data_IF_222547038866
#
_entry.id   IF_222547038866
#
_cell.length_a   1.000
_cell.length_b   1.000
_cell.length_c   1.000
_cell.angle_alpha   90.00
_cell.angle_beta   90.00
_cell.angle_gamma   90.00
#
_symmetry.space_group_name_H-M   'P 1'
#
loop_
_entity.id
_entity.type
_entity.pdbx_description
1 polymer ?
#
# COMPACT_ATOMS: atom_id res chain seq x y z
N UNK A 1 10.53 6.55 -21.71
CA UNK A 1 10.45 5.51 -21.05
C UNK A 1 10.63 4.20 -21.92
N UNK A 2 12.23 3.58 -22.30
CA UNK A 2 12.21 2.52 -23.00
C UNK A 2 11.35 1.14 -22.50
N UNK A 3 11.03 0.32 -23.06
CA UNK A 3 10.39 -1.18 -22.54
C UNK A 3 11.06 -1.62 -21.34
N UNK A 4 12.53 -1.65 -21.35
CA UNK A 4 13.47 -2.14 -20.60
C UNK A 4 13.59 -1.73 -19.30
N UNK A 5 13.10 -0.37 -19.46
CA UNK A 5 12.75 1.04 -18.50
C UNK A 5 11.57 0.66 -17.80
N UNK A 6 10.34 0.72 -18.46
CA UNK A 6 9.18 -0.12 -18.68
C UNK A 6 9.55 -1.05 -17.07
N UNK A 7 10.02 -2.32 -17.54
CA UNK A 7 9.95 -3.22 -17.19
C UNK A 7 10.42 -3.41 -15.79
N UNK A 8 11.54 -2.54 -15.75
CA UNK A 8 12.30 -2.53 -14.43
C UNK A 8 11.17 -1.62 -13.33
N UNK A 9 10.59 -0.87 -13.58
CA UNK A 9 10.12 0.03 -12.85
C UNK A 9 8.58 -1.13 -12.36
N UNK A 10 8.45 -2.35 -13.06
CA UNK A 10 7.44 -2.56 -12.82
C UNK A 10 7.75 -3.46 -11.53
N UNK A 11 8.95 -3.98 -11.83
CA UNK A 11 9.97 -5.52 -11.00
C UNK A 11 9.39 -4.16 -10.00
N UNK A 12 10.35 -3.15 -9.62
CA UNK A 12 10.53 -1.99 -8.77
C UNK A 12 9.08 -1.93 -7.66
N UNK A 13 7.95 -1.86 -8.11
CA UNK A 13 6.94 -1.56 -7.96
C UNK A 13 6.45 -2.75 -7.37
N UNK A 14 6.36 -4.03 -8.19
CA UNK A 14 5.55 -4.91 -7.29
C UNK A 14 6.66 -5.52 -6.35
N UNK A 15 7.95 -5.40 -6.52
CA UNK A 15 8.73 -5.85 -5.02
C UNK A 15 8.14 -5.32 -3.84
N UNK A 16 7.86 -3.64 -4.07
CA UNK A 16 8.32 -2.78 -3.03
C UNK A 16 6.69 -3.45 -2.48
N UNK A 17 5.77 -3.72 -3.39
CA UNK A 17 3.93 -3.90 -2.34
C UNK A 17 4.11 -5.11 -2.17
N UNK A 18 5.27 -6.42 -2.12
CA UNK A 18 5.28 -7.54 -1.24
C UNK A 18 5.96 -6.57 -0.22
N UNK A 19 7.30 -6.38 -0.07
CA UNK A 19 7.56 -5.46 0.83
C UNK A 19 6.50 -5.08 2.10
N UNK A 20 5.54 -3.98 1.53
CA UNK A 20 4.52 -3.44 2.42
C UNK A 20 3.93 -4.52 3.16
N UNK A 21 3.62 -5.36 2.47
CA UNK A 21 2.36 -6.19 2.81
C UNK A 21 3.42 -7.20 3.74
N UNK A 22 4.31 -7.53 3.81
CA UNK A 22 5.09 -8.38 5.03
C UNK A 22 5.32 -7.09 6.20
N UNK A 23 5.51 -5.85 5.82
CA UNK A 23 6.01 -5.07 7.02
C UNK A 23 4.92 -4.44 7.89
N UNK A 24 3.10 -4.19 7.10
CA UNK A 24 2.53 -4.50 7.64
C UNK A 24 1.88 -5.80 8.47
N UNK A 25 2.05 -6.70 7.68
CA UNK A 25 1.71 -8.12 8.61
C UNK A 25 2.33 -7.53 9.99
N UNK A 26 3.53 -7.76 10.24
CA UNK A 26 4.32 -7.63 11.63
C UNK A 26 3.65 -6.22 12.05
N UNK A 27 3.69 -5.00 11.72
CA UNK A 27 3.03 -4.22 12.65
C UNK A 27 1.33 -4.25 12.94
N UNK A 28 0.57 -4.87 12.36
CA UNK A 28 -0.62 -5.68 12.81
C UNK A 28 -0.61 -6.47 14.04
N UNK A 29 0.55 -7.50 14.07
CA UNK A 29 1.20 -8.26 15.23
C UNK A 29 1.86 -7.24 16.36
N UNK A 30 1.86 -6.27 16.64
CA UNK A 30 2.83 -5.25 16.97
C UNK A 30 1.34 -4.62 17.85
N UNK A 31 0.61 -4.17 16.93
CA UNK A 31 -0.49 -3.64 17.60
C UNK A 31 -1.58 -4.46 18.65
N UNK A 32 -1.69 -5.41 18.78
CA UNK A 32 -2.29 -6.83 19.34
C UNK A 32 -1.49 -6.48 20.75
N UNK A 33 -0.35 -6.29 20.73
CA UNK A 33 0.50 -6.54 21.58
C UNK A 33 0.70 -5.37 22.83
N UNK A 34 -0.24 -4.48 22.28
CA UNK A 34 -0.46 -3.05 22.86
C UNK A 34 0.80 -2.69 23.06
N UNK A 35 2.19 -2.57 21.85
CA UNK A 35 3.32 -2.19 22.26
C UNK A 35 3.45 -1.19 21.56
N UNK A 36 3.08 0.27 22.16
CA UNK A 36 2.63 1.69 21.21
C UNK A 36 3.98 2.53 21.09
N UNK A 37 4.92 2.27 21.85
CA UNK A 37 6.41 2.42 21.49
C UNK A 37 7.19 2.10 20.15
N UNK A 38 6.43 0.46 19.60
CA UNK A 38 7.31 0.01 18.18
C UNK A 38 6.79 1.01 17.59
N UNK A 39 4.60 0.57 17.27
CA UNK A 39 4.12 1.28 16.52
C UNK A 39 4.64 2.51 15.86
N UNK A 40 5.04 3.31 17.16
CA UNK A 40 5.47 4.70 16.84
C UNK A 40 6.70 4.91 15.85
N UNK A 41 7.57 4.13 15.91
CA UNK A 41 8.88 3.64 14.97
C UNK A 41 8.45 3.10 13.12
N UNK A 42 7.47 2.35 13.59
CA UNK A 42 7.10 1.88 11.96
C UNK A 42 6.53 2.28 11.24
N UNK A 43 4.78 3.47 11.86
CA UNK A 43 4.66 3.79 11.59
C UNK A 43 4.73 5.26 10.23
N UNK A 44 5.63 5.81 10.56
CA UNK A 44 6.65 6.64 9.91
C UNK A 44 7.01 5.99 8.20
N UNK A 45 7.21 5.15 8.65
CA UNK A 45 8.18 4.28 7.24
C UNK A 45 6.86 3.42 7.02
N UNK A 46 6.00 2.76 7.38
CA UNK A 46 4.16 2.93 6.33
C UNK A 46 3.82 3.51 5.39
N UNK A 47 3.60 4.88 6.21
CA UNK A 47 2.94 6.09 5.36
C UNK A 47 3.71 6.65 4.27
N UNK A 48 5.46 6.48 4.82
CA UNK A 48 6.12 7.15 3.31
C UNK A 48 6.04 5.84 2.14
N UNK A 49 5.71 4.72 2.82
CA UNK A 49 5.52 4.10 1.56
C UNK A 49 4.60 3.49 0.86
N UNK A 50 3.50 3.66 1.73
CA UNK A 50 2.36 3.74 1.18
C UNK A 50 1.90 5.23 0.17
N UNK A 51 2.76 6.36 0.02
CA UNK A 51 2.65 7.60 -0.51
C UNK A 51 3.63 7.44 -1.70
N UNK A 52 4.62 6.52 -1.66
CA UNK A 52 5.39 5.92 -2.73
C UNK A 52 4.44 5.26 -3.69
N UNK A 53 3.56 4.32 -2.99
CA UNK A 53 2.41 3.54 -4.24
C UNK A 53 1.78 3.84 -4.47
N UNK A 54 0.72 5.12 -4.00
CA UNK A 54 0.41 5.68 -4.78
C UNK A 54 1.20 6.77 -5.72
N UNK A 55 1.97 7.34 -5.61
CA UNK A 55 2.59 7.93 -6.83
C UNK A 55 3.49 7.26 -7.60
N UNK A 56 3.38 5.76 -7.40
CA UNK A 56 3.57 4.63 -8.97
C UNK A 56 2.65 4.46 -9.44
N UNK A 57 1.36 4.33 -8.75
CA UNK A 57 0.19 3.62 -9.04
C UNK A 57 -0.90 4.96 -9.68
N UNK A 58 -0.75 6.10 -9.57
CA UNK A 58 -1.14 7.10 -10.25
C UNK A 58 -0.36 7.17 -11.75
N UNK A 59 0.82 6.92 -12.14
CA UNK A 59 1.76 6.78 -13.22
C UNK A 59 1.06 5.43 -14.65
N UNK A 60 0.97 4.01 -12.97
CA UNK A 60 0.77 2.99 -13.99
C UNK A 60 -0.56 3.15 -14.40
N UNK A 61 -2.13 3.71 -13.54
CA UNK A 61 -3.32 3.35 -13.96
C UNK A 61 -3.34 4.81 -15.70
N UNK A 62 -2.53 5.96 -15.73
CA UNK A 62 -2.41 6.49 -17.09
C UNK A 62 -1.89 6.02 -18.25
N UNK A 63 -0.97 4.50 -17.73
CA UNK A 63 -0.45 3.64 -18.80
C UNK A 63 -1.90 2.01 -19.21
N UNK A 64 -2.84 2.44 -18.41
CA UNK A 64 -3.82 1.39 -17.86
C UNK A 64 -3.06 -0.16 -17.81
N UNK A 65 -1.82 -0.03 -16.97
CA UNK A 65 -1.33 -1.28 -16.43
C UNK A 65 -2.20 -1.17 -14.84
N UNK A 66 -3.11 -0.43 -14.46
CA UNK A 66 -3.79 -0.94 -13.31
C UNK A 66 -5.20 -0.22 -13.51
N UNK A 67 -6.05 -0.45 -13.06
CA UNK A 67 -7.43 -0.08 -13.31
C UNK A 67 -7.82 1.31 -12.82
N UNK A 68 -8.42 2.48 -13.10
CA UNK A 68 -8.68 3.61 -12.06
C UNK A 68 -9.90 3.42 -10.92
N UNK A 69 -10.00 1.98 -11.29
CA UNK A 69 -11.02 1.83 -9.77
C UNK A 69 -10.33 1.62 -8.79
N UNK A 70 -9.19 0.89 -8.97
CA UNK A 70 -8.52 0.19 -8.27
C UNK A 70 -7.15 1.51 -7.67
N UNK A 71 -6.80 2.58 -8.41
CA UNK A 71 -6.21 3.72 -8.11
C UNK A 71 -6.98 4.61 -7.15
N UNK A 72 -8.24 4.57 -7.53
CA UNK A 72 -9.60 4.90 -6.51
C UNK A 72 -9.45 4.40 -5.02
N UNK A 73 -9.80 3.36 -4.74
CA UNK A 73 -9.91 2.27 -3.68
C UNK A 73 -8.59 2.82 -2.73
N UNK A 74 -7.21 2.64 -3.77
CA UNK A 74 -5.69 2.97 -2.57
C UNK A 74 -6.19 4.35 -2.41
N UNK A 75 -6.72 5.29 -2.87
CA UNK A 75 -6.66 6.57 -2.19
C UNK A 75 -7.51 6.74 -0.99
N UNK A 76 -9.19 6.18 -1.34
CA UNK A 76 -9.83 5.89 -0.26
C UNK A 76 -9.74 4.71 1.02
N UNK A 77 -8.84 4.14 0.92
CA UNK A 77 -7.97 3.40 1.93
C UNK A 77 -7.25 4.37 2.53
N UNK A 78 -5.77 5.10 1.85
CA UNK A 78 -5.01 5.98 2.68
C UNK A 78 -6.01 7.04 3.50
N UNK A 79 -7.30 7.32 3.02
CA UNK A 79 -7.88 8.52 3.43
C UNK A 79 -8.59 7.85 4.85
N UNK A 80 -9.23 6.39 4.98
CA UNK A 80 -9.64 5.48 6.43
C UNK A 80 -8.25 5.54 7.12
N UNK A 81 -6.92 5.31 6.57
CA UNK A 81 -5.87 4.77 7.61
C UNK A 81 -5.30 6.45 7.85
N UNK A 82 -5.54 7.58 7.53
CA UNK A 82 -5.36 9.09 8.03
C UNK A 82 -6.46 9.21 8.99
N UNK A 83 -7.69 9.00 8.85
CA UNK A 83 -8.88 8.99 9.80
C UNK A 83 -8.77 8.00 11.05
N UNK A 84 -8.09 6.84 10.99
CA UNK A 84 -8.06 6.25 12.53
C UNK A 84 -6.67 6.72 13.03
N UNK A 85 -5.64 6.77 12.28
CA UNK A 85 -4.52 7.75 13.14
C UNK A 85 -4.59 9.12 13.42
N UNK A 86 -5.53 9.75 13.29
CA UNK A 86 -5.79 10.83 13.22
C UNK A 86 -6.65 11.24 15.05
N UNK A 87 -7.55 9.90 14.86
CA UNK A 87 -8.33 9.33 16.08
C UNK A 87 -8.01 8.72 17.27
N UNK A 88 -6.67 8.26 16.83
CA UNK A 88 -6.26 6.99 17.57
C UNK A 88 -6.42 6.09 18.07
N UNK A 89 -7.40 5.54 16.78
CA UNK A 89 -8.45 4.13 16.81
C UNK A 89 -7.36 3.09 15.73
N UNK A 90 -6.65 2.73 17.18
CA UNK A 90 -5.86 1.66 16.87
C UNK A 90 -6.87 0.07 16.48
N UNK A 91 -8.04 0.23 16.98
CA UNK A 91 -8.82 -1.54 16.41
C UNK A 91 -8.76 -0.91 15.29
N UNK A 92 -9.51 0.10 14.62
CA UNK A 92 -9.52 0.52 13.28
C UNK A 92 -8.65 0.66 12.37
N UNK A 93 -7.58 0.77 12.95
CA UNK A 93 -5.76 0.88 12.16
C UNK A 93 -5.35 -0.47 11.82
N UNK A 94 -5.75 -1.27 13.01
CA UNK A 94 -5.79 -2.72 12.85
C UNK A 94 -6.41 -3.61 12.05
N UNK A 95 -7.82 -3.24 11.58
CA UNK A 95 -8.17 -3.86 11.00
C UNK A 95 -8.10 -3.54 9.74
N UNK A 96 -7.96 -2.56 9.01
CA UNK A 96 -7.33 -1.64 7.87
C UNK A 96 -6.06 -2.69 7.98
N UNK A 97 -5.69 -2.36 8.20
CA UNK A 97 -3.75 -3.13 7.98
C UNK A 97 -4.18 -4.89 7.85
N UNK A 98 -4.82 -5.49 8.68
CA UNK A 98 -4.73 -6.81 8.22
C UNK A 98 -5.53 -7.48 7.23
N UNK A 99 -6.92 -6.61 7.46
CA UNK A 99 -8.13 -6.85 6.02
C UNK A 99 -8.15 -6.61 4.79
N UNK A 100 -7.60 -5.06 5.00
CA UNK A 100 -7.86 -4.14 3.64
C UNK A 100 -6.78 -4.15 2.43
N UNK A 101 -6.04 -3.68 3.46
CA UNK A 101 -4.12 -3.83 2.70
C UNK A 101 -3.69 -4.89 2.08
N UNK A 102 -3.91 -5.89 2.20
CA UNK A 102 -3.55 -6.68 1.34
C UNK A 102 -4.41 -7.37 0.41
N UNK A 103 -5.41 -7.48 0.44
CA UNK A 103 -6.42 -7.76 -0.80
C UNK A 103 -6.18 -6.45 -1.87
N UNK A 104 -6.05 -5.11 -1.64
CA UNK A 104 -6.02 -4.03 -2.18
C UNK A 104 -4.69 -3.90 -2.85
N UNK A 105 -3.25 -4.54 -1.76
CA UNK A 105 -1.81 -4.48 -2.81
C UNK A 105 -2.06 -5.80 -4.43
N UNK A 106 -3.11 -6.65 -3.87
CA UNK A 106 -3.05 -7.76 -4.69
C UNK A 106 -3.92 -7.24 -5.86
N UNK A 107 -4.74 -6.24 -6.07
CA UNK A 107 -5.55 -5.58 -6.72
C UNK A 107 -4.74 -4.76 -7.30
N UNK A 108 -3.70 -4.03 -7.15
CA UNK A 108 -2.94 -3.20 -7.47
C UNK A 108 -1.72 -3.53 -8.66
N UNK A 109 -1.20 -5.10 -7.91
CA UNK A 109 -0.14 -5.85 -8.64
C UNK A 109 -0.24 -5.93 -9.93
N UNK A 110 0.85 -5.79 -10.69
CA UNK A 110 1.37 -5.70 -12.39
C UNK A 110 1.61 -7.22 -12.79
N UNK A 111 1.05 -7.56 -13.69
CA UNK A 111 1.07 -8.94 -13.95
C UNK A 111 1.71 -9.12 -15.67
N UNK A 112 2.51 -8.19 -16.12
CA UNK A 112 3.32 -8.05 -17.44
C UNK A 112 2.46 -7.28 -18.71
N UNK A 113 0.83 -7.84 -18.88
CA UNK A 113 0.32 -6.51 -19.97
C UNK A 113 -0.56 -5.70 -19.29
N UNK A 114 -0.33 -4.36 -20.01
CA UNK A 114 -1.53 -3.32 -19.77
C UNK A 114 -3.30 -4.14 -20.13
N UNK A 115 -3.96 -3.37 -18.87
CA UNK A 115 -5.82 -3.60 -18.92
C UNK A 115 -5.77 -3.19 -20.18
N UNK A 116 -7.09 -3.85 -21.36
CA UNK A 116 -7.58 -3.45 -22.16
C UNK A 116 -8.91 -2.43 -22.01
#
# INVERSE_FOLDING_TARGET
MTQEELSQAIDSYNQYLQKMAEATGHFCEDLVESNYQEISGVLPAIVEGLAWINEALEKFVKLNYIANEDGIAFREFIGKLYKALENKDYVLLHDLCEFELGPLLDSIYISEAPIN
#
